data_IF_399095566476
#
_entry.id   IF_399095566476
#
_cell.length_a   1.000
_cell.length_b   1.000
_cell.length_c   1.000
_cell.angle_alpha   90.00
_cell.angle_beta   90.00
_cell.angle_gamma   90.00
#
_symmetry.space_group_name_H-M   'P 1'
#
loop_
_entity.id
_entity.type
_entity.pdbx_description
1 polymer ?
#
# COMPACT_ATOMS: atom_id res chain seq x y z
N UNK A 1 -15.48 43.51 40.02
CA UNK A 1 -14.82 42.01 40.05
C UNK A 1 -15.38 41.29 39.20
N UNK A 2 -15.86 41.22 38.16
CA UNK A 2 -16.48 40.94 37.25
C UNK A 2 -14.90 40.84 36.05
N UNK A 3 -14.92 41.94 35.74
CA UNK A 3 -13.38 42.47 34.81
C UNK A 3 -12.09 41.84 34.68
N UNK A 4 -11.56 41.14 35.75
CA UNK A 4 -10.47 41.13 36.36
C UNK A 4 -10.77 39.64 36.04
N UNK A 5 -11.41 38.36 36.32
CA UNK A 5 -11.69 37.31 36.25
C UNK A 5 -11.63 37.26 35.06
N UNK A 6 -12.39 37.95 33.79
CA UNK A 6 -11.82 37.51 32.73
C UNK A 6 -10.66 38.20 31.79
N UNK A 7 -9.86 38.87 32.77
CA UNK A 7 -8.35 39.40 31.86
C UNK A 7 -7.41 37.89 32.55
N UNK A 8 -8.00 37.61 33.48
CA UNK A 8 -7.21 36.32 34.14
C UNK A 8 -7.22 35.46 33.37
N UNK A 9 -8.73 34.72 33.01
CA UNK A 9 -9.09 33.81 31.95
C UNK A 9 -8.40 33.93 30.72
N UNK A 10 -8.07 35.18 30.02
CA UNK A 10 -7.78 35.12 28.91
C UNK A 10 -6.22 35.28 29.28
N UNK A 11 -5.14 35.65 29.96
CA UNK A 11 -4.52 35.05 30.14
C UNK A 11 -3.64 33.85 30.52
N UNK A 12 -4.53 33.41 31.35
CA UNK A 12 -4.34 32.16 31.25
C UNK A 12 -4.39 30.95 30.06
N UNK A 13 -5.45 31.35 29.20
CA UNK A 13 -5.84 30.77 28.22
C UNK A 13 -4.53 30.76 27.01
N UNK A 14 -4.04 31.89 27.09
CA UNK A 14 -2.75 32.33 26.19
C UNK A 14 -0.99 31.78 26.61
N UNK A 15 -1.28 31.76 27.91
CA UNK A 15 -0.14 31.05 28.20
C UNK A 15 -0.39 29.24 27.78
N UNK A 16 -1.01 29.27 27.69
CA UNK A 16 -1.34 27.47 27.77
C UNK A 16 -1.56 27.64 26.14
N UNK A 17 -1.56 27.97 25.53
CA UNK A 17 -1.57 28.10 23.93
C UNK A 17 0.21 28.55 23.44
N UNK A 18 0.61 29.26 24.58
CA UNK A 18 1.99 29.19 24.03
C UNK A 18 2.48 28.00 24.58
N UNK A 19 2.09 27.38 25.38
CA UNK A 19 2.88 26.43 25.97
C UNK A 19 2.79 25.08 25.24
N UNK A 20 1.66 25.25 24.05
CA UNK A 20 1.33 24.12 23.17
C UNK A 20 1.97 24.78 21.86
N UNK A 21 2.54 26.18 21.50
CA UNK A 21 3.23 26.04 20.66
C UNK A 21 5.04 25.98 20.84
N UNK A 22 5.21 25.97 22.04
CA UNK A 22 6.68 25.99 22.50
C UNK A 22 6.95 24.22 23.40
N UNK A 23 5.94 23.74 23.37
CA UNK A 23 5.95 22.64 23.60
C UNK A 23 5.50 21.17 22.52
N UNK A 24 4.95 22.03 21.34
CA UNK A 24 4.62 21.36 20.46
C UNK A 24 5.95 20.21 20.10
N UNK A 25 5.10 18.68 20.47
CA UNK A 25 6.30 17.48 20.40
C UNK A 25 6.54 17.84 19.24
N UNK A 26 7.49 17.72 19.02
CA UNK A 26 9.02 17.14 18.05
C UNK A 26 8.90 15.73 19.10
N UNK A 27 7.87 14.74 18.85
CA UNK A 27 8.50 13.55 19.19
C UNK A 27 10.21 13.34 18.67
N UNK A 28 11.16 13.00 19.60
CA UNK A 28 12.56 12.86 19.06
C UNK A 28 12.76 12.25 17.56
N UNK A 29 12.99 12.45 16.78
CA UNK A 29 12.73 11.48 15.43
C UNK A 29 14.11 10.36 16.56
N UNK A 30 13.55 9.49 17.37
CA UNK A 30 14.16 8.25 17.44
C UNK A 30 15.00 7.81 16.67
N UNK A 31 16.24 7.68 15.70
CA UNK A 31 17.40 7.13 15.43
C UNK A 31 16.84 5.30 15.27
N UNK A 32 15.69 4.89 14.67
CA UNK A 32 15.74 4.00 14.65
C UNK A 32 16.36 3.46 14.82
N UNK A 33 17.20 2.39 16.13
CA UNK A 33 18.26 1.70 15.79
C UNK A 33 17.84 0.22 15.42
N UNK A 34 17.99 0.12 13.87
CA UNK A 34 18.14 -0.70 12.34
C UNK A 34 18.75 -1.96 13.51
N UNK A 35 17.90 -2.91 14.09
CA UNK A 35 18.67 -3.89 14.48
C UNK A 35 19.13 -5.02 13.21
N UNK A 36 20.24 -4.95 12.42
CA UNK A 36 20.77 -5.69 11.52
C UNK A 36 19.75 -6.48 10.84
N UNK A 37 19.16 -6.62 9.38
CA UNK A 37 18.24 -7.73 9.27
C UNK A 37 19.23 -9.09 9.37
N UNK A 38 19.87 -9.05 9.59
CA UNK A 38 20.98 -10.56 9.84
C UNK A 38 21.27 -10.85 8.46
N UNK A 39 22.12 -11.30 7.80
CA UNK A 39 22.83 -11.92 6.57
C UNK A 39 21.47 -12.55 6.14
N UNK A 40 20.81 -12.38 4.96
CA UNK A 40 19.90 -12.84 4.19
C UNK A 40 20.04 -14.70 4.37
N UNK A 41 20.75 -15.23 4.38
CA UNK A 41 21.15 -16.50 3.72
C UNK A 41 21.07 -17.11 5.45
N UNK A 42 21.36 -16.42 6.40
CA UNK A 42 20.51 -17.10 8.27
C UNK A 42 19.35 -16.82 7.96
N UNK A 43 18.56 -15.91 7.40
CA UNK A 43 17.30 -15.60 7.92
C UNK A 43 16.28 -16.89 7.25
N UNK A 44 16.81 -17.30 5.82
CA UNK A 44 16.10 -18.28 4.76
C UNK A 44 16.89 -19.85 4.81
N UNK A 45 16.90 -20.34 5.89
CA UNK A 45 17.80 -21.77 6.05
C UNK A 45 16.84 -22.81 5.74
N UNK A 46 15.29 -22.94 5.73
CA UNK A 46 14.41 -24.05 4.91
C UNK A 46 14.60 -23.83 3.62
N UNK A 47 13.84 -25.42 3.24
CA UNK A 47 13.42 -25.40 1.10
C UNK A 47 12.42 -24.20 0.71
N UNK A 48 13.00 -23.72 -0.22
CA UNK A 48 12.31 -22.84 -1.01
C UNK A 48 11.33 -23.21 -1.96
N UNK A 49 9.86 -22.84 -1.44
CA UNK A 49 8.72 -22.70 -1.81
C UNK A 49 8.63 -22.72 -3.97
N UNK A 50 8.59 -23.20 -4.33
CA UNK A 50 8.27 -23.69 -5.85
C UNK A 50 7.52 -22.04 -6.33
N UNK A 51 7.74 -21.42 -6.79
CA UNK A 51 7.04 -20.76 -7.84
C UNK A 51 6.09 -20.79 -8.33
N UNK A 52 4.29 -20.94 -7.49
CA UNK A 52 2.99 -20.61 -8.35
C UNK A 52 2.96 -19.56 -9.59
N UNK A 53 2.67 -21.06 -11.09
CA UNK A 53 2.03 -19.99 -11.76
C UNK A 53 1.06 -19.68 -11.89
N UNK A 54 0.46 -18.33 -12.45
CA UNK A 54 -1.04 -17.68 -12.39
C UNK A 54 -1.63 -18.67 -13.80
N UNK A 55 -2.77 -18.46 -14.22
CA UNK A 55 -3.73 -18.69 -14.74
C UNK A 55 -3.36 -18.31 -15.92
N UNK A 56 -3.40 -18.15 -17.34
CA UNK A 56 -2.99 -17.74 -18.30
C UNK A 56 -4.07 -16.10 -18.91
N UNK A 57 -3.54 -15.18 -18.27
CA UNK A 57 -4.32 -13.76 -18.38
C UNK A 57 -5.11 -13.66 -17.11
N UNK A 58 -4.60 -14.11 -16.07
CA UNK A 58 -4.83 -13.90 -14.72
C UNK A 58 -3.67 -13.78 -13.67
N UNK A 59 -3.93 -13.90 -12.64
CA UNK A 59 -2.97 -13.46 -11.46
C UNK A 59 -2.97 -14.04 -10.11
N UNK A 60 -1.91 -14.66 -9.42
CA UNK A 60 -1.84 -14.96 -7.92
C UNK A 60 -1.92 -13.69 -7.31
N UNK A 61 -2.77 -13.19 -6.20
CA UNK A 61 -2.45 -11.90 -5.20
C UNK A 61 -2.45 -12.66 -3.95
N UNK A 62 -1.20 -12.14 -3.22
CA UNK A 62 -1.08 -12.66 -2.23
C UNK A 62 -0.96 -11.19 -0.86
N UNK A 63 -1.73 -11.39 0.64
CA UNK A 63 -1.68 -10.29 1.40
C UNK A 63 -0.75 -10.49 2.14
N UNK A 64 0.60 -9.68 2.30
CA UNK A 64 1.65 -9.37 3.37
C UNK A 64 1.34 -8.07 4.28
N UNK A 65 0.20 -8.28 4.52
CA UNK A 65 -0.16 -7.49 5.85
C UNK A 65 -0.24 -5.61 5.64
N UNK A 66 -1.41 -5.44 6.55
CA UNK A 66 -1.04 -3.74 6.27
C UNK A 66 -1.44 -3.27 5.08
N UNK A 67 -0.78 -2.62 3.78
CA UNK A 67 -1.21 -1.76 2.44
C UNK A 67 0.07 -2.92 1.46
N UNK A 68 0.76 -3.94 2.18
CA UNK A 68 1.72 -5.41 1.44
C UNK A 68 0.35 -6.20 0.74
N UNK A 69 0.64 -6.02 -0.79
CA UNK A 69 0.28 -6.97 -1.75
C UNK A 69 1.08 -7.37 -2.53
N UNK A 70 1.51 -8.43 -2.95
CA UNK A 70 1.75 -9.25 -3.85
C UNK A 70 0.99 -10.19 -4.98
N UNK A 71 1.53 -9.53 -6.49
CA UNK A 71 0.55 -9.60 -7.33
C UNK A 71 1.60 -10.53 -8.36
N UNK A 72 1.31 -11.93 -8.31
CA UNK A 72 2.13 -12.70 -9.86
C UNK A 72 1.34 -12.99 -10.66
N UNK A 73 1.92 -11.95 -12.21
CA UNK A 73 1.43 -11.87 -13.39
C UNK A 73 1.91 -13.17 -13.81
N UNK A 74 2.05 -12.99 -15.38
CA UNK A 74 2.47 -13.97 -16.32
C UNK A 74 3.81 -13.92 -16.08
N UNK A 75 4.49 -12.83 -16.36
CA UNK A 75 5.72 -12.73 -16.53
C UNK A 75 6.76 -11.75 -15.21
N UNK A 76 6.00 -11.40 -14.45
CA UNK A 76 6.19 -9.95 -12.94
C UNK A 76 5.65 -10.97 -11.89
N UNK A 77 6.42 -10.36 -11.33
CA UNK A 77 5.84 -10.44 -9.40
C UNK A 77 5.99 -9.22 -8.77
N UNK A 78 4.58 -8.36 -9.04
CA UNK A 78 4.41 -6.65 -8.48
C UNK A 78 4.10 -6.90 -7.07
N UNK A 79 5.92 -6.36 -6.22
CA UNK A 79 5.03 -6.07 -5.03
C UNK A 79 4.81 -4.51 -4.42
N UNK A 80 3.66 -4.10 -3.53
CA UNK A 80 3.21 -3.01 -3.29
C UNK A 80 3.17 -2.97 -2.11
N UNK A 81 3.97 -1.72 -1.66
CA UNK A 81 3.55 -0.93 0.17
C UNK A 81 4.50 -2.13 1.03
N UNK A 82 5.19 -2.96 0.92
CA UNK A 82 6.32 -4.14 1.61
C UNK A 82 6.86 -3.64 2.65
N UNK A 83 6.28 -3.93 4.14
CA UNK A 83 7.10 -3.59 5.56
C UNK A 83 7.33 -5.11 5.57
N UNK A 84 7.69 -5.36 6.89
CA UNK A 84 8.35 -5.66 7.89
C UNK A 84 8.82 -5.66 9.01
N UNK A 85 8.95 -4.39 9.38
CA UNK A 85 9.10 -3.45 10.79
C UNK A 85 7.46 -3.61 11.86
N UNK A 86 7.01 -3.63 12.72
CA UNK A 86 6.39 -3.96 13.74
C UNK A 86 6.10 -3.27 14.61
N UNK A 87 5.22 -1.87 14.05
CA UNK A 87 4.46 -1.19 14.81
C UNK A 87 3.23 -1.45 15.98
N UNK A 88 3.21 -3.08 15.76
CA UNK A 88 2.28 -3.67 16.67
C UNK A 88 1.28 -4.18 16.04
N UNK A 89 1.23 -3.85 14.70
CA UNK A 89 0.11 -4.09 13.90
C UNK A 89 0.54 -5.55 13.09
N UNK A 90 1.41 -6.29 12.87
CA UNK A 90 1.63 -7.70 12.40
C UNK A 90 2.66 -8.06 13.52
N UNK A 91 2.40 -9.46 13.67
CA UNK A 91 3.09 -10.54 14.07
C UNK A 91 4.50 -10.29 14.59
N UNK A 92 5.12 -10.16 15.90
CA UNK A 92 6.82 -9.86 16.27
C UNK A 92 7.42 -10.72 16.00
N UNK A 93 7.17 -12.34 15.01
CA UNK A 93 8.06 -13.19 15.09
C UNK A 93 8.21 -13.62 13.44
N UNK A 94 9.24 -14.16 13.07
CA UNK A 94 9.29 -14.74 11.49
C UNK A 94 8.67 -16.17 11.16
N UNK A 95 8.12 -16.17 10.15
CA UNK A 95 7.40 -17.73 10.61
C UNK A 95 8.56 -18.67 10.50
N UNK A 96 8.49 -19.27 10.79
CA UNK A 96 9.52 -20.67 10.82
C UNK A 96 10.07 -20.77 9.14
N UNK A 97 9.15 -20.67 8.09
CA UNK A 97 9.60 -20.74 6.63
C UNK A 97 8.68 -19.68 6.58
N UNK A 98 9.40 -17.97 6.08
CA UNK A 98 9.26 -17.22 5.19
C UNK A 98 8.72 -17.45 4.20
N UNK A 99 7.29 -17.34 3.23
CA UNK A 99 7.35 -17.05 1.69
C UNK A 99 5.98 -16.44 1.40
N UNK A 100 5.61 -16.32 0.21
CA UNK A 100 4.69 -15.86 -0.01
C UNK A 100 3.16 -16.38 0.70
N UNK A 101 3.13 -17.70 0.82
CA UNK A 101 2.06 -18.12 1.39
C UNK A 101 1.92 -17.85 3.32
N UNK A 102 3.26 -17.13 3.28
CA UNK A 102 3.09 -17.40 4.93
C UNK A 102 2.93 -15.29 5.36
N UNK A 103 2.95 -14.80 4.09
CA UNK A 103 2.78 -13.07 3.84
C UNK A 103 4.18 -12.99 3.82
N UNK A 104 5.13 -13.14 3.28
CA UNK A 104 6.46 -12.68 3.72
C UNK A 104 7.16 -12.82 2.32
N UNK A 105 8.15 -12.14 1.85
CA UNK A 105 9.16 -12.19 0.69
C UNK A 105 10.70 -13.01 1.49
N UNK A 106 10.74 -14.15 0.59
CA UNK A 106 11.82 -14.97 0.60
C UNK A 106 12.01 -14.72 -0.53
N UNK A 107 13.30 -14.34 -1.00
CA UNK A 107 13.84 -13.60 -2.29
C UNK A 107 14.48 -15.05 -2.65
N UNK A 108 14.16 -15.60 -2.20
CA UNK A 108 14.78 -17.06 -2.89
C UNK A 108 14.12 -17.67 -3.68
N UNK A 109 12.44 -17.92 -3.41
CA UNK A 109 11.27 -17.92 -3.66
C UNK A 109 10.99 -17.23 -5.36
N UNK A 110 11.38 -15.85 -5.40
CA UNK A 110 10.85 -15.20 -6.53
C UNK A 110 12.27 -14.86 -7.32
N UNK A 111 13.92 -15.41 -7.13
CA UNK A 111 14.83 -15.09 -7.65
C UNK A 111 15.13 -15.16 -9.30
N UNK A 112 13.82 -16.38 -10.11
CA UNK A 112 14.07 -16.29 -11.02
C UNK A 112 12.80 -15.81 -11.92
N UNK A 113 12.07 -14.43 -10.84
CA UNK A 113 11.16 -13.78 -11.62
C UNK A 113 11.45 -12.09 -12.13
N UNK A 114 10.64 -11.48 -12.84
CA UNK A 114 10.83 -10.10 -12.83
C UNK A 114 10.26 -9.44 -11.71
N UNK A 115 10.98 -9.39 -10.60
CA UNK A 115 10.62 -8.51 -9.33
C UNK A 115 10.13 -7.12 -9.69
N UNK A 116 9.33 -6.75 -9.42
CA UNK A 116 9.29 -4.76 -9.40
C UNK A 116 8.37 -4.33 -8.45
N UNK A 117 9.17 -3.46 -7.47
CA UNK A 117 8.83 -3.31 -6.06
C UNK A 117 8.20 -1.72 -6.15
N UNK A 118 7.17 -1.80 -5.30
CA UNK A 118 6.59 -0.21 -5.73
C UNK A 118 5.99 0.21 -4.43
N UNK A 119 6.16 1.19 -3.87
CA UNK A 119 6.54 2.34 -2.69
C UNK A 119 5.35 3.87 -2.23
N UNK A 120 4.34 3.74 -2.17
CA UNK A 120 3.79 4.99 -1.93
C UNK A 120 4.30 6.20 -1.31
N UNK A 121 4.33 5.89 -0.20
CA UNK A 121 5.26 6.93 0.41
C UNK A 121 6.21 6.23 1.42
N UNK A 122 7.03 7.34 2.69
CA UNK A 122 8.00 7.06 3.08
C UNK A 122 7.58 6.66 4.27
N UNK A 123 6.14 7.08 4.71
CA UNK A 123 5.93 6.24 6.37
C UNK A 123 5.89 4.35 5.93
N UNK A 124 6.55 4.24 7.24
CA UNK A 124 7.34 3.17 8.20
C UNK A 124 6.63 1.75 8.02
N UNK A 125 4.88 2.03 7.62
CA UNK A 125 3.84 1.33 7.63
C UNK A 125 3.54 0.74 6.33
N UNK A 126 4.07 1.32 5.00
CA UNK A 126 4.47 1.38 3.72
C UNK A 126 5.85 1.43 3.19
N UNK A 127 6.86 1.10 3.90
CA UNK A 127 8.34 1.24 3.51
C UNK A 127 8.92 0.57 4.30
N UNK A 128 10.13 -0.04 4.07
CA UNK A 128 10.79 -0.90 4.56
C UNK A 128 12.11 -1.60 3.95
N UNK A 129 13.17 -0.88 4.08
CA UNK A 129 14.97 -0.56 3.53
C UNK A 129 14.85 -2.06 3.30
N UNK A 130 14.33 -3.14 4.46
CA UNK A 130 14.59 -4.64 3.51
C UNK A 130 14.36 -4.93 2.13
N UNK A 131 13.35 -4.40 1.54
CA UNK A 131 13.25 -4.34 0.08
C UNK A 131 14.74 -4.35 -0.77
N UNK A 132 15.47 -3.54 -0.58
CA UNK A 132 16.93 -3.57 -0.80
C UNK A 132 17.83 -4.63 -0.96
N UNK A 133 17.71 -5.43 0.05
CA UNK A 133 18.72 -6.81 0.53
C UNK A 133 18.55 -7.74 -0.61
N UNK A 134 17.49 -7.89 -1.13
CA UNK A 134 16.73 -8.80 -2.08
C UNK A 134 17.38 -8.55 -3.38
N UNK A 135 18.16 -7.53 -3.60
CA UNK A 135 19.19 -6.95 -4.78
C UNK A 135 20.23 -8.18 -5.32
N UNK A 136 20.53 -8.99 -3.95
CA UNK A 136 21.69 -9.47 -3.80
C UNK A 136 21.21 -10.78 -4.36
N UNK A 137 20.24 -11.23 -3.84
CA UNK A 137 19.40 -12.22 -4.69
C UNK A 137 18.61 -12.61 -6.01
N UNK A 138 18.05 -11.71 -6.15
CA UNK A 138 17.02 -11.43 -7.50
C UNK A 138 17.58 -10.18 -8.40
N UNK A 139 18.26 -10.97 -9.38
CA UNK A 139 19.16 -10.65 -10.83
C UNK A 139 18.16 -9.02 -11.28
N UNK A 140 17.08 -10.04 -11.51
CA UNK A 140 15.79 -8.79 -12.08
C UNK A 140 14.65 -8.18 -11.24
N UNK A 141 14.94 -7.34 -10.82
CA UNK A 141 14.84 -6.40 -9.78
C UNK A 141 14.63 -5.19 -10.01
N UNK A 142 13.40 -4.05 -9.76
CA UNK A 142 13.58 -2.70 -10.08
C UNK A 142 12.63 -2.06 -8.79
N UNK A 143 13.06 -0.73 -8.45
CA UNK A 143 12.07 -0.35 -7.50
C UNK A 143 11.90 0.66 -8.39
N UNK A 144 10.10 1.43 -7.39
CA UNK A 144 9.52 2.29 -8.04
C UNK A 144 8.81 3.22 -6.69
N UNK A 145 9.03 4.60 -6.45
CA UNK A 145 8.83 5.11 -5.03
C UNK A 145 8.47 6.30 -5.26
N UNK A 146 7.01 6.49 -4.72
CA UNK A 146 5.85 7.39 -4.74
C UNK A 146 6.62 8.79 -4.19
N UNK A 147 7.65 8.96 -3.53
CA UNK A 147 8.67 9.95 -2.88
C UNK A 147 9.46 10.48 -3.28
N UNK A 148 10.28 11.74 -3.47
CA UNK A 148 11.95 11.81 -3.53
C UNK A 148 12.49 11.66 -2.24
N UNK A 149 13.55 10.41 -2.14
CA UNK A 149 14.69 9.78 -1.38
C UNK A 149 15.41 10.32 -1.69
N UNK A 150 16.99 10.16 -0.70
CA UNK A 150 17.68 10.89 -1.57
C UNK A 150 17.89 10.41 -3.03
N UNK A 151 18.86 11.55 -3.82
CA UNK A 151 19.35 11.50 -4.99
C UNK A 151 20.30 9.99 -5.49
N UNK A 152 19.45 8.89 -5.75
CA UNK A 152 19.92 7.15 -6.29
C UNK A 152 19.15 7.36 -7.54
N UNK A 153 20.33 7.87 -8.42
CA UNK A 153 19.63 6.90 -10.32
C UNK A 153 19.14 5.35 -10.10
N UNK A 154 20.01 4.58 -9.58
CA UNK A 154 19.49 2.99 -9.61
C UNK A 154 17.59 2.89 -8.98
N UNK A 155 17.13 4.42 -9.07
CA UNK A 155 15.38 3.85 -8.23
C UNK A 155 14.69 4.53 -9.24
N UNK A 156 13.39 4.61 -9.45
CA UNK A 156 12.85 4.78 -10.34
C UNK A 156 11.79 6.05 -9.51
N UNK A 157 11.77 7.46 -9.43
CA UNK A 157 11.03 8.37 -8.28
C UNK A 157 9.67 8.58 -9.50
N UNK A 158 8.54 8.55 -9.07
CA UNK A 158 7.86 8.87 -9.68
C UNK A 158 6.33 9.96 -8.76
N UNK A 159 7.27 11.10 -8.74
CA UNK A 159 6.49 11.95 -7.26
C UNK A 159 5.97 13.26 -8.26
N UNK A 160 5.28 13.43 -7.65
CA UNK A 160 4.01 14.57 -8.31
C UNK A 160 2.80 14.12 -9.39
N UNK A 161 1.78 15.05 -9.31
CA UNK A 161 0.52 14.99 -9.95
C UNK A 161 0.91 14.26 -10.99
N UNK A 162 0.17 12.97 -11.50
CA UNK A 162 0.19 12.37 -13.04
C UNK A 162 1.33 12.00 -13.66
N UNK A 163 2.52 11.35 -13.17
CA UNK A 163 3.36 10.91 -13.72
C UNK A 163 3.54 9.72 -14.57
N UNK A 164 3.99 9.44 -15.55
CA UNK A 164 3.80 8.32 -16.41
C UNK A 164 5.40 7.89 -16.33
N UNK A 165 5.52 6.42 -16.47
CA UNK A 165 6.78 5.50 -16.88
C UNK A 165 6.16 4.46 -17.96
N UNK A 166 6.69 4.17 -18.95
CA UNK A 166 7.45 2.44 -19.41
C UNK A 166 8.23 2.15 -19.05
N UNK A 167 8.17 0.90 -18.34
CA UNK A 167 9.71 0.24 -17.93
C UNK A 167 9.39 -1.44 -18.67
N UNK A 168 9.69 -1.46 -20.19
CA UNK A 168 9.65 -2.49 -20.61
C UNK A 168 7.91 -2.56 -21.30
N UNK A 169 7.56 -4.01 -20.64
CA UNK A 169 6.17 -3.94 -20.88
C UNK A 169 4.99 -3.43 -19.85
N UNK A 170 5.26 -3.10 -19.13
CA UNK A 170 5.05 -2.60 -17.59
C UNK A 170 5.09 -0.72 -18.03
N UNK A 171 3.11 -0.63 -17.67
CA UNK A 171 2.63 0.91 -17.96
C UNK A 171 2.18 1.85 -16.89
N UNK A 172 3.06 2.51 -16.33
CA UNK A 172 2.54 2.62 -15.13
C UNK A 172 2.11 4.09 -15.21
N UNK A 173 1.40 4.62 -14.58
CA UNK A 173 1.01 6.14 -14.16
C UNK A 173 0.74 6.19 -12.69
N UNK A 174 1.21 7.30 -12.12
CA UNK A 174 0.42 7.61 -11.00
C UNK A 174 -0.90 8.71 -10.56
N UNK A 175 -1.45 8.57 -9.77
CA UNK A 175 -2.13 10.23 -9.04
C UNK A 175 -1.07 10.47 -7.98
N UNK A 176 -1.81 12.03 -7.58
CA UNK A 176 -1.45 12.18 -6.35
C UNK A 176 -2.59 11.93 -5.11
N UNK A 177 -1.81 11.42 -4.07
CA UNK A 177 -2.09 10.56 -2.76
C UNK A 177 -1.74 11.00 -1.71
N UNK A 178 -1.67 12.62 -1.56
CA UNK A 178 -0.95 13.24 -0.74
C UNK A 178 -1.86 13.15 0.36
N UNK A 179 -0.85 12.42 1.72
CA UNK A 179 -1.30 13.09 2.98
C UNK A 179 -0.34 13.61 4.21
N UNK A 180 -0.97 13.61 5.15
CA UNK A 180 -0.09 14.49 5.98
C UNK A 180 1.08 15.06 6.15
N UNK A 181 1.50 15.77 5.21
CA UNK A 181 2.28 16.43 4.54
C UNK A 181 3.36 15.64 4.30
N UNK A 182 3.35 14.37 3.49
CA UNK A 182 4.18 13.81 3.11
C UNK A 182 3.83 13.55 1.40
N UNK A 183 4.92 13.80 0.39
CA UNK A 183 4.84 13.45 -0.77
C UNK A 183 4.45 11.90 -1.04
N UNK A 184 3.15 11.53 -1.98
CA UNK A 184 2.59 10.57 -1.85
C UNK A 184 1.77 10.00 -3.44
N UNK A 185 1.81 8.55 -3.77
CA UNK A 185 1.35 8.58 -4.95
C UNK A 185 0.41 7.60 -5.07
N UNK A 186 -0.83 7.43 -5.73
CA UNK A 186 -1.26 6.19 -6.07
C UNK A 186 -0.89 5.30 -7.06
N UNK A 187 -0.92 3.98 -7.74
CA UNK A 187 -0.01 3.24 -8.52
C UNK A 187 -1.15 2.64 -9.43
N UNK A 188 -1.10 2.90 -10.81
CA UNK A 188 -1.99 2.15 -12.02
C UNK A 188 -0.93 1.64 -12.95
N UNK A 189 -0.69 0.20 -12.78
CA UNK A 189 0.11 -0.44 -13.37
C UNK A 189 -0.68 -1.14 -14.38
N UNK A 190 -0.33 -1.48 -15.32
CA UNK A 190 -0.51 -2.08 -17.03
C UNK A 190 0.38 -2.72 -16.87
N UNK A 191 0.39 -4.54 -16.88
CA UNK A 191 1.07 -5.32 -16.99
C UNK A 191 0.43 -6.81 -17.55
N UNK A 192 0.85 -7.64 -18.78
CA UNK A 192 0.29 -9.17 -19.13
C UNK A 192 -1.01 -8.70 -19.14
N UNK A 193 -1.76 -7.43 -19.41
CA UNK A 193 -2.98 -7.58 -19.71
C UNK A 193 -3.74 -6.95 -19.10
N UNK A 194 -3.36 -7.09 -17.75
CA UNK A 194 -3.98 -6.47 -16.50
C UNK A 194 -4.10 -5.40 -16.60
N UNK A 195 -4.80 -4.15 -15.40
CA UNK A 195 -4.86 -3.02 -14.92
C UNK A 195 -4.99 -3.06 -13.42
N UNK A 196 -4.17 -2.66 -12.93
CA UNK A 196 -3.53 -3.04 -11.24
C UNK A 196 -3.88 -1.85 -10.72
N UNK A 197 -4.13 -1.47 -9.95
CA UNK A 197 -4.28 -0.21 -9.13
C UNK A 197 -4.11 -0.32 -7.48
N UNK A 198 -3.37 0.38 -6.87
CA UNK A 198 -3.20 0.44 -5.44
C UNK A 198 -3.16 1.98 -5.35
N UNK A 199 -3.89 2.56 -4.05
CA UNK A 199 -3.94 3.71 -4.00
C UNK A 199 -3.15 4.61 -2.94
N UNK A 200 -2.16 3.66 -2.25
CA UNK A 200 -1.45 4.19 -0.67
C UNK A 200 -2.76 4.40 0.40
N UNK A 201 -1.96 5.37 1.02
CA UNK A 201 -3.25 6.12 2.35
C UNK A 201 -4.44 7.01 0.97
N UNK A 202 -4.45 7.04 -0.11
CA UNK A 202 -5.46 8.09 -1.13
C UNK A 202 -6.26 9.03 -0.15
N UNK A 203 -5.61 10.23 0.39
CA UNK A 203 -6.37 11.20 0.47
C UNK A 203 -5.87 12.96 -0.26
N UNK A 204 -6.37 12.90 -1.54
CA UNK A 204 -6.20 14.12 -2.42
C UNK A 204 -7.15 15.24 -1.86
N UNK A 205 -6.64 16.29 -2.15
CA UNK A 205 -7.24 17.80 -1.66
C UNK A 205 -8.52 17.23 -2.82
N UNK A 206 -8.60 16.85 -3.74
CA UNK A 206 -9.37 17.38 -4.94
C UNK A 206 -9.25 15.18 -5.88
N UNK A 207 -9.96 14.35 -4.79
CA UNK A 207 -10.14 13.04 -5.18
C UNK A 207 -10.34 12.63 -6.73
N UNK A 208 -11.53 13.83 -7.22
CA UNK A 208 -12.18 13.72 -8.67
C UNK A 208 -11.80 14.06 -9.85
N UNK A 209 -10.63 15.17 -9.30
CA UNK A 209 -9.69 15.85 -10.57
C UNK A 209 -8.64 14.37 -10.74
N UNK A 210 -8.21 13.79 -9.65
CA UNK A 210 -7.23 12.55 -9.61
C UNK A 210 -8.05 11.38 -10.40
N UNK A 211 -8.94 11.00 -10.09
CA UNK A 211 -9.75 9.82 -11.13
C UNK A 211 -10.11 10.36 -12.27
N UNK A 212 -10.36 11.12 -12.64
CA UNK A 212 -11.13 11.99 -13.88
C UNK A 212 -9.51 11.90 -15.08
N UNK A 213 -8.08 11.99 -14.60
CA UNK A 213 -6.84 11.87 -15.13
C UNK A 213 -6.72 10.42 -15.02
N UNK A 214 -7.06 9.52 -14.27
CA UNK A 214 -6.48 8.16 -14.45
C UNK A 214 -7.88 7.50 -15.16
N UNK A 215 -8.95 8.13 -15.64
CA UNK A 215 -10.30 8.08 -16.47
C UNK A 215 -9.38 7.91 -18.20
N UNK A 216 -8.36 9.05 -18.14
CA UNK A 216 -8.25 9.21 -19.28
C UNK A 216 -7.36 7.98 -19.68
N UNK A 217 -6.44 7.19 -18.71
CA UNK A 217 -6.09 5.66 -18.92
C UNK A 217 -6.54 4.51 -19.09
N UNK A 218 -8.01 4.38 -18.13
CA UNK A 218 -8.44 3.00 -18.35
C UNK A 218 -10.23 3.18 -18.05
N UNK A 219 -10.70 2.40 -18.22
CA UNK A 219 -12.50 2.46 -17.89
C UNK A 219 -12.93 1.14 -17.14
N UNK A 220 -11.57 0.17 -17.03
CA UNK A 220 -11.26 -1.06 -15.92
C UNK A 220 -10.69 -1.38 -15.51
N UNK A 221 -10.59 -2.06 -13.95
CA UNK A 221 -9.48 -2.19 -13.57
C UNK A 221 -10.02 -3.60 -12.93
N UNK A 222 -8.77 -4.27 -13.40
CA UNK A 222 -8.59 -5.75 -12.52
C UNK A 222 -8.48 -6.21 -11.28
N UNK A 223 -7.49 -5.23 -10.56
CA UNK A 223 -7.23 -5.70 -9.23
C UNK A 223 -6.75 -4.12 -8.88
N UNK A 224 -8.09 -4.07 -7.70
CA UNK A 224 -7.52 -2.85 -7.18
C UNK A 224 -7.39 -2.82 -5.15
N UNK A 225 -6.16 -2.21 -4.93
CA UNK A 225 -6.21 -2.93 -3.33
C UNK A 225 -6.13 -1.27 -3.35
N UNK A 226 -7.56 -0.86 -2.36
CA UNK A 226 -8.18 0.63 -1.47
C UNK A 226 -7.81 0.66 -0.18
N UNK A 227 -7.59 2.49 0.59
CA UNK A 227 -7.74 2.24 1.99
C UNK A 227 -9.05 2.65 2.16
N UNK A 228 -9.74 1.97 2.82
CA UNK A 228 -11.01 1.87 3.27
C UNK A 228 -10.89 3.33 4.60
N UNK A 229 -10.80 4.33 4.04
CA UNK A 229 -11.12 5.58 4.81
C UNK A 229 -11.86 5.87 5.40
N UNK A 230 -12.48 5.40 6.90
CA UNK A 230 -13.33 5.83 7.37
C UNK A 230 -13.14 7.12 8.33
N UNK A 231 -14.02 7.65 8.18
CA UNK A 231 -14.08 8.98 9.05
C UNK A 231 -14.77 8.75 9.75
N UNK A 232 -15.31 8.84 11.54
CA UNK A 232 -16.46 8.69 12.33
C UNK A 232 -17.65 9.41 11.95
N UNK A 233 -18.10 8.59 12.16
CA UNK A 233 -19.71 9.08 11.48
C UNK A 233 -19.94 9.15 10.36
N UNK A 234 -19.20 9.06 9.21
CA UNK A 234 -19.55 8.93 7.79
C UNK A 234 -19.40 7.26 7.49
N UNK A 235 -20.50 6.85 6.75
CA UNK A 235 -20.56 5.47 6.32
C UNK A 235 -19.48 5.12 5.56
N UNK A 236 -19.56 6.35 4.22
CA UNK A 236 -18.22 6.17 2.92
C UNK A 236 -17.42 7.27 2.77
N UNK A 237 -16.58 7.35 2.44
CA UNK A 237 -15.31 8.39 2.16
C UNK A 237 -15.90 8.31 0.56
N UNK A 238 -15.73 10.60 0.49
CA UNK A 238 -16.43 10.66 -0.91
C UNK A 238 -15.16 9.55 -1.95
N UNK A 239 -14.16 9.82 -1.46
CA UNK A 239 -13.04 9.22 -2.90
C UNK A 239 -13.07 7.87 -3.39
N UNK A 240 -13.67 7.25 -2.66
CA UNK A 240 -14.31 5.45 -2.76
C UNK A 240 -15.19 5.27 -3.12
N UNK A 241 -16.13 5.91 -2.63
CA UNK A 241 -17.79 6.46 -3.79
C UNK A 241 -17.07 6.76 -5.20
N UNK A 242 -16.45 8.28 -5.48
CA UNK A 242 -15.85 8.65 -6.37
C UNK A 242 -15.45 7.53 -7.43
N UNK A 243 -14.19 6.68 -6.89
CA UNK A 243 -13.92 5.92 -7.79
C UNK A 243 -14.11 4.57 -8.09
N UNK A 244 -15.14 3.82 -7.25
CA UNK A 244 -16.12 2.81 -7.28
C UNK A 244 -17.60 3.05 -8.42
N UNK A 245 -17.51 4.77 -8.39
CA UNK A 245 -18.37 5.16 -9.24
C UNK A 245 -17.71 5.38 -10.94
N UNK A 246 -16.57 5.93 -11.23
CA UNK A 246 -15.98 6.33 -12.38
C UNK A 246 -14.98 4.69 -12.60
N UNK A 247 -14.82 3.75 -11.87
CA UNK A 247 -14.00 2.81 -12.63
C UNK A 247 -15.15 1.50 -12.68
N UNK A 248 -14.88 0.62 -13.73
CA UNK A 248 -15.36 -0.80 -13.39
C UNK A 248 -14.12 -1.21 -12.78
N UNK A 249 -14.46 -2.05 -11.20
CA UNK A 249 -13.98 -2.68 -10.91
C UNK A 249 -14.12 -4.11 -10.90
N UNK A 250 -12.88 -4.75 -11.35
CA UNK A 250 -13.26 -6.49 -10.86
C UNK A 250 -13.15 -7.26 -10.04
N UNK A 251 -12.11 -7.42 -8.90
CA UNK A 251 -12.03 -7.09 -7.89
C UNK A 251 -11.28 -6.12 -6.71
N UNK A 252 -12.10 -5.87 -5.66
CA UNK A 252 -11.29 -5.12 -4.36
C UNK A 252 -10.78 -5.94 -3.46
N UNK A 253 -9.33 -5.27 -2.77
CA UNK A 253 -9.20 -5.34 -2.07
C UNK A 253 -9.02 -4.59 -0.67
N UNK A 254 -9.57 -4.17 0.81
CA UNK A 254 -8.90 -3.59 1.11
C UNK A 254 -7.63 -3.61 1.77
N UNK A 255 -6.96 -2.80 2.80
CA UNK A 255 -5.54 -2.69 2.81
C UNK A 255 -5.46 -1.36 4.30
N UNK A 256 -4.30 -0.95 4.68
CA UNK A 256 -4.36 -0.06 5.74
C UNK A 256 -4.88 -0.86 7.03
N UNK A 257 -4.86 -2.28 7.27
CA UNK A 257 -5.39 -2.93 8.69
C UNK A 257 -5.00 -4.13 8.90
N UNK A 258 -4.78 -4.91 9.92
CA UNK A 258 -4.88 -6.34 9.82
C UNK A 258 -5.89 -7.17 9.22
N UNK A 259 -5.52 -8.53 8.78
CA UNK A 259 -6.47 -9.69 8.11
C UNK A 259 -7.53 -10.03 9.09
N UNK A 260 -8.60 -9.63 8.57
CA UNK A 260 -9.88 -10.07 9.37
C UNK A 260 -10.41 -8.58 10.24
N UNK A 261 -9.69 -7.65 9.97
CA UNK A 261 -10.16 -6.32 10.68
C UNK A 261 -11.41 -5.91 10.44
N UNK A 262 -11.86 -5.57 11.63
CA UNK A 262 -13.52 -4.88 11.51
C UNK A 262 -13.88 -3.72 10.49
N UNK A 263 -13.11 -2.66 10.25
CA UNK A 263 -12.93 -2.40 9.43
C UNK A 263 -12.95 -2.78 7.87
N UNK A 264 -11.74 -3.70 7.41
CA UNK A 264 -12.47 -4.33 6.43
C UNK A 264 -13.70 -4.82 6.07
N UNK A 265 -13.74 -5.90 7.52
CA UNK A 265 -15.40 -6.68 6.75
C UNK A 265 -16.38 -5.05 6.87
N UNK A 266 -16.44 -4.29 7.68
CA UNK A 266 -17.54 -2.78 7.43
C UNK A 266 -17.20 -2.21 5.64
N UNK A 267 -16.21 -2.16 5.37
CA UNK A 267 -15.94 -1.08 4.55
C UNK A 267 -16.74 -2.23 3.11
N UNK A 268 -16.34 -3.93 3.20
CA UNK A 268 -17.08 -4.71 2.09
C UNK A 268 -19.16 -4.65 2.25
N UNK A 269 -19.18 -4.72 3.57
CA UNK A 269 -20.86 -4.47 3.87
C UNK A 269 -21.27 -3.19 3.08
N UNK A 270 -20.63 -2.44 3.66
CA UNK A 270 -21.22 -0.75 3.04
C UNK A 270 -20.76 -0.73 2.06
N UNK A 271 -19.84 -1.40 1.40
CA UNK A 271 -20.09 -0.97 -0.27
C UNK A 271 -20.36 -1.86 -1.15
N UNK A 272 -20.85 -3.21 -0.63
CA UNK A 272 -21.19 -3.76 -1.42
C UNK A 272 -23.40 -3.15 -1.27
N UNK A 273 -23.68 -2.75 -0.22
CA UNK A 273 -24.94 -2.08 0.26
C UNK A 273 -24.96 -1.40 -0.90
N UNK A 274 -24.10 -0.62 -1.39
CA UNK A 274 -24.30 0.91 -1.83
C UNK A 274 -23.79 0.57 -3.46
N UNK A 275 -23.29 -0.32 -3.62
CA UNK A 275 -22.46 -1.25 -4.92
C UNK A 275 -23.18 -2.45 -5.36
N UNK A 276 -24.33 -3.27 -5.51
CA UNK A 276 -24.59 -4.52 -5.79
C UNK A 276 -23.52 -4.83 -6.61
N UNK A 277 -23.12 -6.04 -6.12
CA UNK A 277 -21.90 -7.19 -7.12
C UNK A 277 -21.09 -6.69 -7.31
N UNK A 278 -20.32 -4.91 -6.42
CA UNK A 278 -18.74 -4.88 -6.17
C UNK A 278 -18.11 -6.04 -5.54
N UNK A 279 -17.50 -6.59 -6.37
CA UNK A 279 -16.39 -7.87 -5.50
C UNK A 279 -15.56 -7.36 -4.63
N UNK A 280 -16.12 -7.51 -3.50
CA UNK A 280 -14.36 -6.81 -2.73
C UNK A 280 -14.38 -8.06 -1.53
N UNK A 281 -13.08 -8.48 -1.77
CA UNK A 281 -12.39 -9.77 -1.43
C UNK A 281 -11.71 -8.84 0.24
N UNK A 282 -11.69 -9.69 1.75
CA UNK A 282 -10.99 -9.29 2.81
C UNK A 282 -10.21 -10.71 2.72
N UNK A 283 -8.91 -10.17 2.93
CA UNK A 283 -8.09 -11.34 3.81
C UNK A 283 -8.54 -11.28 4.80
N UNK A 284 -8.32 -12.46 5.49
CA UNK A 284 -8.84 -13.13 6.70
C UNK A 284 -6.98 -13.65 7.58
N UNK A 285 -6.10 -13.99 7.03
CA UNK A 285 -5.33 -14.04 7.57
C UNK A 285 -4.17 -13.64 6.39
N UNK A 286 -2.83 -13.76 6.89
CA UNK A 286 -1.37 -13.29 6.55
C UNK A 286 -1.20 -14.45 5.63
N UNK A 287 -0.57 -13.88 4.59
CA UNK A 287 -0.55 -14.85 3.08
C UNK A 287 -1.53 -15.53 2.64
N UNK A 288 -2.75 -15.07 2.86
CA UNK A 288 -3.84 -15.47 1.95
C UNK A 288 -4.09 -15.26 0.76
N UNK A 289 -4.02 -16.15 0.14
CA UNK A 289 -3.71 -16.47 -1.57
C UNK A 289 -5.31 -16.23 -2.18
N UNK A 290 -5.37 -15.04 -3.26
CA UNK A 290 -6.31 -14.63 -4.14
C UNK A 290 -6.27 -15.40 -6.08
N UNK A 291 -6.69 -16.58 -6.86
CA UNK A 291 -6.38 -16.39 -7.56
C UNK A 291 -6.94 -15.50 -8.54
N UNK A 292 -7.32 -14.77 -9.73
CA UNK A 292 -7.67 -14.27 -10.37
C UNK A 292 -7.51 -14.46 -12.07
N UNK A 293 -8.45 -14.94 -12.52
CA UNK A 293 -8.68 -15.73 -13.63
C UNK A 293 -10.31 -15.33 -14.53
N UNK A 294 -10.16 -15.11 -15.72
CA UNK A 294 -11.73 -14.54 -16.40
C UNK A 294 -12.08 -13.53 -16.15
N UNK A 295 -11.47 -12.68 -15.30
CA UNK A 295 -12.33 -11.20 -14.99
C UNK A 295 -12.73 -11.36 -13.38
N UNK A 296 -12.03 -12.98 -12.59
CA UNK A 296 -12.89 -12.62 -11.26
C UNK A 296 -11.82 -13.56 -10.08
N UNK A 297 -12.28 -13.54 -8.99
CA UNK A 297 -11.33 -14.37 -7.98
C UNK A 297 -11.62 -15.81 -8.32
N UNK A 298 -11.40 -16.90 -8.46
CA UNK A 298 -11.85 -18.45 -7.96
C UNK A 298 -10.71 -18.71 -7.28
N UNK A 299 -11.58 -19.47 -6.40
CA UNK A 299 -11.05 -20.07 -4.84
C UNK A 299 -10.76 -21.75 -5.25
#
# INVERSE_FOLDING_TARGET
MLKLWKILALLILTLVLFAFILFGSSAPEGEYERTDPGNPEERFSGPVPSPEIPPNGGAIVWYLGHCGYAVRTQNYLLIFDYQESRDGRQPKSWPAQPSLAAGWIDPRETKDMKVRVFVSHSHEDHYDPVIFTWRTVIPDIAYYFGWKAADDSSYNYLVGPRAELKSGSLEIATINSHHSGVPEVAWLVRVDGLVIYHNGDCRPDDPSAEHDFLKTKTDAIDLAFVFPVYEEGQKYTIQNVDFFTKFRVRAAFPMHAQAGDAMYLGFQKAFQDKFPGLPIYVPMKMGQKFIYANGRITN
#
